data_IF_007040763200
#
_entry.id   IF_007040763200
#
_cell.length_a   1.000
_cell.length_b   1.000
_cell.length_c   1.000
_cell.angle_alpha   90.00
_cell.angle_beta   90.00
_cell.angle_gamma   90.00
#
_symmetry.space_group_name_H-M   'P 1'
#
loop_
_entity.id
_entity.type
_entity.pdbx_description
1 polymer ?
#
# COMPACT_ATOMS: atom_id res chain seq x y z
N UNK A 1 4.68 11.77 -11.51
CA UNK A 1 3.11 10.89 -11.08
C UNK A 1 3.01 10.34 -9.61
N UNK A 2 2.64 10.96 -8.96
CA UNK A 2 2.00 10.45 -7.54
C UNK A 2 0.84 9.35 -7.06
N UNK A 3 1.44 8.31 -6.51
CA UNK A 3 0.22 7.17 -6.90
C UNK A 3 0.38 6.74 -5.35
N UNK A 4 -1.21 6.11 -4.88
CA UNK A 4 -1.61 5.80 -3.52
C UNK A 4 -2.24 4.27 -4.42
N UNK A 5 -1.85 3.21 -3.16
CA UNK A 5 -2.79 2.08 -3.63
C UNK A 5 -3.19 2.01 -2.00
N UNK A 6 -3.95 1.57 -1.74
CA UNK A 6 -4.83 1.44 -0.52
C UNK A 6 -5.64 0.24 -0.43
N UNK A 7 -6.45 0.28 0.90
CA UNK A 7 -7.60 -1.08 0.83
C UNK A 7 -8.40 -0.04 2.07
N UNK A 8 -7.47 1.27 2.28
CA UNK A 8 -8.23 1.75 3.30
C UNK A 8 -9.32 3.46 2.64
N UNK A 9 -10.66 3.10 3.07
CA UNK A 9 -11.29 4.49 2.25
C UNK A 9 -11.11 5.78 2.39
N UNK A 10 -10.83 6.48 3.93
CA UNK A 10 -10.46 7.48 4.31
C UNK A 10 -9.48 7.83 3.46
N UNK A 11 -8.31 7.17 3.30
CA UNK A 11 -6.61 7.18 2.41
C UNK A 11 -7.47 7.84 0.94
N UNK A 12 -8.50 6.88 0.33
CA UNK A 12 -8.78 7.13 -0.98
C UNK A 12 -9.86 8.32 -0.89
N UNK A 13 -10.81 8.71 -0.03
CA UNK A 13 -11.29 10.01 0.06
C UNK A 13 -10.68 11.08 0.28
N UNK A 14 -9.92 10.73 1.39
CA UNK A 14 -9.23 12.10 1.75
C UNK A 14 -8.12 12.73 0.14
N UNK A 15 -7.61 11.69 -0.27
CA UNK A 15 -6.39 12.25 -1.30
C UNK A 15 -6.85 11.99 -2.82
N UNK A 16 -8.22 11.41 -2.80
CA UNK A 16 -8.83 11.67 -4.34
C UNK A 16 -8.95 12.92 -5.18
N UNK A 17 -8.69 13.37 -6.17
CA UNK A 17 -8.26 14.55 -7.40
C UNK A 17 -6.97 15.18 -6.73
N UNK A 18 -6.59 14.48 -5.36
CA UNK A 18 -5.25 15.12 -5.43
C UNK A 18 -3.89 14.57 -5.71
N UNK A 19 -3.64 13.28 -6.06
CA UNK A 19 -3.24 12.25 -6.13
C UNK A 19 -3.90 11.01 -7.23
N UNK A 20 -3.08 10.28 -7.70
CA UNK A 20 -4.22 8.98 -8.36
C UNK A 20 -3.77 8.32 -7.34
N UNK A 21 -4.90 7.05 -6.91
CA UNK A 21 -5.43 6.43 -5.72
C UNK A 21 -6.30 5.03 -6.97
N UNK A 22 -5.31 4.14 -6.38
CA UNK A 22 -5.98 2.66 -6.50
C UNK A 22 -6.91 2.45 -5.10
N UNK A 23 -7.90 2.38 -5.02
CA UNK A 23 -8.56 1.38 -3.88
C UNK A 23 -8.77 0.17 -4.37
N UNK A 24 -8.21 -0.94 -3.36
CA UNK A 24 -8.49 -1.84 -2.99
C UNK A 24 -9.78 -2.34 -2.55
N UNK A 25 -10.39 -3.31 -2.50
CA UNK A 25 -11.92 -3.50 -1.88
C UNK A 25 -11.34 -5.08 -0.67
N UNK A 26 -10.02 -5.05 -1.12
CA UNK A 26 -9.37 -6.26 -0.63
C UNK A 26 -8.59 -6.80 0.37
N UNK A 27 -7.46 -7.39 0.88
CA UNK A 27 -6.64 -7.28 2.00
C UNK A 27 -5.33 -6.26 2.06
N UNK A 28 -4.83 -6.32 2.74
CA UNK A 28 -3.19 -5.68 2.44
C UNK A 28 -2.20 -6.35 2.04
N UNK A 29 -2.45 -7.85 1.91
CA UNK A 29 -1.90 -8.61 1.00
C UNK A 29 -1.45 -8.32 -0.71
N UNK A 30 -2.98 -7.93 -1.16
CA UNK A 30 -3.28 -7.58 -2.28
C UNK A 30 -3.12 -6.25 -2.55
N UNK A 31 -3.05 -5.14 -1.71
CA UNK A 31 -2.25 -3.43 -1.45
C UNK A 31 -0.76 -4.05 -2.27
N UNK A 32 0.01 -4.77 -1.50
CA UNK A 32 1.36 -5.77 -1.28
C UNK A 32 2.16 -5.96 -3.10
N UNK A 33 0.29 -6.76 -3.38
CA UNK A 33 0.95 -7.35 -5.20
C UNK A 33 0.38 -6.43 -5.75
N UNK A 34 -0.29 -5.65 -6.09
CA UNK A 34 -0.63 -4.61 -6.59
C UNK A 34 0.41 -3.43 -6.99
N UNK A 35 1.03 -3.59 -5.42
CA UNK A 35 2.13 -2.29 -5.54
C UNK A 35 3.74 -3.04 -5.79
N UNK A 36 3.45 -4.43 -6.10
CA UNK A 36 4.89 -4.76 -6.82
C UNK A 36 4.77 -5.06 -8.22
N UNK A 37 3.72 -4.66 -9.03
CA UNK A 37 3.12 -4.82 -10.11
C UNK A 37 3.30 -3.29 -10.57
N UNK A 38 2.98 -2.33 -9.29
CA UNK A 38 3.38 -1.05 -9.93
C UNK A 38 4.79 -0.77 -10.16
N UNK A 39 6.05 -1.23 -8.73
CA UNK A 39 7.21 -1.26 -8.95
C UNK A 39 7.95 -1.92 -10.27
N UNK A 40 7.11 -3.04 -10.49
CA UNK A 40 7.63 -3.46 -12.05
C UNK A 40 7.12 -2.66 -13.32
N UNK A 41 6.22 -1.74 -13.09
CA UNK A 41 5.94 -1.09 -14.28
C UNK A 41 7.66 0.41 -13.88
N UNK A 42 8.27 0.04 -13.57
CA UNK A 42 9.13 2.00 -12.90
C UNK A 42 8.33 2.43 -12.02
N UNK A 43 7.77 2.03 -10.69
CA UNK A 43 6.97 3.02 -9.66
C UNK A 43 8.40 2.76 -8.52
N UNK A 44 8.30 4.07 -8.46
CA UNK A 44 9.72 3.86 -6.96
C UNK A 44 8.86 4.24 -5.58
N UNK A 45 8.63 3.17 -4.72
CA UNK A 45 8.18 3.48 -3.80
C UNK A 45 8.74 4.35 -2.29
N UNK A 46 8.08 5.29 -1.84
CA UNK A 46 8.02 6.24 -1.35
C UNK A 46 8.57 6.32 0.84
N UNK A 47 8.14 5.05 0.82
CA UNK A 47 8.19 4.75 2.07
C UNK A 47 8.30 3.26 2.25
N UNK A 48 8.78 3.06 3.31
CA UNK A 48 9.48 1.57 4.17
C UNK A 48 7.83 0.94 4.57
N UNK A 49 7.44 -0.05 3.55
CA UNK A 49 6.12 -0.78 4.19
C UNK A 49 6.44 -1.78 5.32
N UNK A 50 7.48 -1.96 5.73
CA UNK A 50 8.05 -2.76 6.55
C UNK A 50 8.07 -1.93 8.30
N UNK A 51 7.87 -1.25 8.03
CA UNK A 51 7.93 -0.32 9.32
C UNK A 51 6.42 0.35 9.98
N UNK A 52 5.45 -0.70 9.06
CA UNK A 52 4.27 -0.26 9.46
C UNK A 52 3.42 -1.52 9.43
N UNK A 53 2.76 -1.61 10.96
CA UNK A 53 2.37 -2.43 11.47
C UNK A 53 0.72 -2.46 11.48
N UNK A 54 -0.19 -3.29 10.81
CA UNK A 54 -1.67 -2.98 10.43
C UNK A 54 -2.06 -3.88 9.48
N UNK A 55 -3.77 -3.50 9.47
CA UNK A 55 -4.54 -4.15 9.13
C UNK A 55 -5.07 -3.64 7.21
N UNK A 56 -4.51 -1.92 7.73
CA UNK A 56 -4.52 -1.08 6.25
C UNK A 56 -3.09 -0.55 6.18
N UNK A 57 -2.34 -1.34 4.78
CA UNK A 57 -0.89 -0.75 4.42
C UNK A 57 -1.26 -0.13 3.00
N UNK A 58 -1.70 1.01 3.30
CA UNK A 58 -1.43 1.89 2.09
C UNK A 58 -0.01 2.22 1.50
N UNK A 59 -0.01 1.83 0.39
CA UNK A 59 1.70 2.26 -0.33
C UNK A 59 1.53 3.39 -1.14
N UNK A 60 2.35 4.55 -1.08
CA UNK A 60 2.63 5.57 -1.92
C UNK A 60 4.26 5.34 -3.35
N UNK A 61 3.40 5.81 -4.21
CA UNK A 61 4.74 5.68 -5.29
C UNK A 61 4.62 6.95 -6.11
N UNK A 62 6.15 6.82 -6.38
CA UNK A 62 6.46 8.27 -7.44
C UNK A 62 6.51 7.28 -8.54
N UNK A 63 5.37 7.50 -9.41
CA UNK A 63 5.81 6.87 -11.17
C UNK A 63 6.28 7.86 -11.79
N UNK A 64 7.70 7.58 -12.65
CA UNK A 64 8.85 8.90 -13.48
C UNK A 64 7.91 8.07 -15.10
N UNK A 65 8.69 9.09 -16.23
CA UNK A 65 7.90 8.44 -17.04
C UNK A 65 9.47 7.84 -17.83
N UNK A 66 10.57 7.15 -16.79
CA UNK A 66 11.19 6.15 -16.87
C UNK A 66 10.84 4.74 -16.11
N UNK A 67 10.36 4.03 -16.98
CA UNK A 67 9.53 2.95 -16.81
C UNK A 67 10.44 1.63 -16.76
N UNK A 68 11.96 1.97 -16.07
CA UNK A 68 12.86 0.29 -15.71
C UNK A 68 12.00 0.25 -14.11
N UNK A 69 11.95 -1.21 -14.32
CA UNK A 69 11.68 -1.52 -12.98
C UNK A 69 12.62 -1.06 -11.83
N UNK A 70 12.05 -0.76 -10.11
CA UNK A 70 12.69 -0.52 -9.41
C UNK A 70 13.34 -1.59 -8.44
N UNK A 71 14.34 -2.50 -9.12
CA UNK A 71 14.90 -3.80 -8.66
C UNK A 71 14.86 -3.15 -6.52
N UNK A 72 14.87 -2.61 -6.02
CA UNK A 72 14.93 -2.28 -4.60
C UNK A 72 13.57 -2.60 -4.06
N UNK A 73 12.48 -1.62 -4.62
CA UNK A 73 11.19 -1.71 -3.98
C UNK A 73 10.57 -3.10 -4.48
N UNK A 74 10.69 -3.63 -5.48
CA UNK A 74 10.22 -4.98 -6.21
C UNK A 74 10.79 -5.99 -5.19
N UNK A 75 12.24 -6.50 -4.57
CA UNK A 75 13.11 -6.90 -3.57
C UNK A 75 12.04 -6.56 -2.03
N UNK A 76 12.13 -5.29 -1.93
CA UNK A 76 11.11 -5.38 -0.62
C UNK A 76 9.81 -5.91 -0.46
N UNK A 77 9.05 -5.00 -1.31
CA UNK A 77 7.78 -5.69 -2.05
C UNK A 77 7.48 -7.83 -1.94
N UNK A 78 8.51 -8.10 -2.60
CA UNK A 78 8.40 -9.37 -2.54
C UNK A 78 8.75 -10.46 -1.65
N UNK A 79 9.64 -9.94 -0.46
CA UNK A 79 9.65 -9.94 0.87
C UNK A 79 8.60 -9.90 2.01
N UNK A 80 8.07 -8.45 1.76
CA UNK A 80 6.52 -8.22 2.43
C UNK A 80 5.25 -8.93 1.88
N UNK A 81 5.42 -9.33 0.47
CA UNK A 81 4.07 -10.38 0.27
C UNK A 81 4.38 -11.62 0.60
N UNK A 82 5.49 -11.98 1.07
CA UNK A 82 5.96 -13.25 1.29
C UNK A 82 5.65 -13.72 2.66
N UNK A 83 5.81 -12.73 3.82
CA UNK A 83 6.02 -12.89 4.83
C UNK A 83 4.32 -12.65 5.15
N UNK A 84 3.57 -11.56 4.24
CA UNK A 84 1.66 -11.54 4.79
C UNK A 84 1.60 -13.24 4.51
N UNK A 85 1.43 -13.18 3.30
CA UNK A 85 1.27 -14.86 3.25
C UNK A 85 1.48 -15.40 4.12
N UNK A 86 2.79 -16.22 4.96
CA UNK A 86 3.03 -16.84 5.86
C UNK A 86 2.24 -16.52 7.21
N UNK A 87 1.33 -15.29 7.80
CA UNK A 87 0.80 -15.10 8.53
C UNK A 87 -0.61 -15.11 8.71
N UNK A 88 -1.05 -15.06 7.18
CA UNK A 88 -2.29 -14.85 6.91
C UNK A 88 -2.93 -16.68 6.67
N UNK A 89 -2.04 -17.40 6.13
CA UNK A 89 -2.66 -18.03 5.42
C UNK A 89 -3.58 -18.66 4.26
N UNK A 90 -3.44 -18.50 3.27
CA UNK A 90 -3.89 -18.22 1.96
C UNK A 90 -5.65 -17.66 1.88
N UNK A 91 -6.08 -17.51 3.00
CA UNK A 91 -7.74 -17.14 2.95
C UNK A 91 -7.88 -16.78 4.63
N UNK A 92 -7.64 -15.41 4.60
CA UNK A 92 -7.86 -14.42 5.36
C UNK A 92 -9.56 -13.61 5.19
N UNK A 93 -10.64 -14.22 5.48
CA UNK A 93 -11.90 -13.74 4.90
C UNK A 93 -11.66 -12.19 5.48
N UNK A 94 -12.54 -10.91 5.14
CA UNK A 94 -11.61 -9.76 5.49
C UNK A 94 -13.01 -9.03 6.42
N UNK A 95 -12.77 -9.94 7.36
CA UNK A 95 -13.56 -9.37 8.86
C UNK A 95 -12.86 -7.92 8.84
N UNK A 96 -13.31 -6.82 9.08
CA UNK A 96 -12.84 -5.73 9.24
C UNK A 96 -12.58 -5.56 10.84
N UNK A 97 -11.12 -5.23 11.63
CA UNK A 97 -11.26 -5.21 12.83
C UNK A 97 -11.79 -4.31 13.50
N UNK A 98 -12.29 -4.77 14.86
CA UNK A 98 -12.63 -3.88 16.03
C UNK A 98 -12.74 -2.19 15.66
N UNK A 99 -11.19 -2.41 16.17
CA UNK A 99 -10.34 -0.91 15.89
C UNK A 99 -10.54 -0.44 14.60
N UNK A 100 -11.18 -0.95 13.48
CA UNK A 100 -10.65 -0.38 11.88
C UNK A 100 -10.72 1.11 11.70
N UNK A 101 -11.47 1.62 12.55
CA UNK A 101 -11.82 2.96 12.57
C UNK A 101 -10.27 4.05 13.31
N UNK A 102 -9.39 3.24 14.00
CA UNK A 102 -8.47 3.82 15.04
C UNK A 102 -7.25 3.81 13.33
N UNK A 103 -7.06 2.59 13.45
CA UNK A 103 -6.37 1.93 12.28
C UNK A 103 -5.99 2.58 11.20
N UNK A 104 -7.60 3.11 10.40
CA UNK A 104 -7.47 3.60 9.18
C UNK A 104 -7.00 5.23 9.15
N UNK A 105 -7.65 5.88 10.49
CA UNK A 105 -6.86 6.94 10.90
C UNK A 105 -5.23 7.27 11.17
N UNK A 106 -4.81 6.27 11.93
CA UNK A 106 -3.36 6.21 11.58
C UNK A 106 -3.16 5.90 10.49
N UNK A 107 -2.61 4.88 9.55
CA UNK A 107 -2.65 4.65 8.43
C UNK A 107 -2.63 5.93 7.44
N UNK A 108 -4.16 7.34 7.56
CA UNK A 108 -4.40 8.08 7.09
C UNK A 108 -2.62 8.79 7.14
N UNK A 109 -3.05 9.45 8.29
CA UNK A 109 -2.12 10.49 8.84
C UNK A 109 -0.37 9.99 8.84
N UNK A 110 -0.38 8.74 8.60
CA UNK A 110 1.01 8.14 8.33
C UNK A 110 1.42 8.49 6.71
N UNK A 111 -0.27 8.46 5.90
CA UNK A 111 0.04 8.73 4.08
C UNK A 111 -0.13 10.59 4.34
N UNK A 112 -0.34 11.22 5.19
CA UNK A 112 -0.05 12.49 5.25
C UNK A 112 1.38 12.63 5.47
N UNK A 113 1.77 12.37 6.50
CA UNK A 113 3.57 12.40 6.62
C UNK A 113 4.35 12.87 5.11
N UNK A 114 4.20 11.75 4.03
CA UNK A 114 4.68 10.92 3.08
C UNK A 114 4.32 12.31 1.87
N UNK A 115 2.99 12.47 1.63
CA UNK A 115 2.61 13.14 0.60
C UNK A 115 2.37 14.43 1.33
N UNK A 116 2.70 15.23 2.17
CA UNK A 116 3.06 16.23 2.70
C UNK A 116 4.21 17.52 1.73
#
# INVERSE_FOLDING_TARGET
MRLVITNNKKVESHFKGKVDTILLDSSGVDVLQKGLKVAEEGGRLLHDPTRKNGFYKSLVFLKGDDRSPDEKTIGMLKKCVEQAVKQLGSSAEFKEPIFAGILQKQDLDSIKLILA
#
